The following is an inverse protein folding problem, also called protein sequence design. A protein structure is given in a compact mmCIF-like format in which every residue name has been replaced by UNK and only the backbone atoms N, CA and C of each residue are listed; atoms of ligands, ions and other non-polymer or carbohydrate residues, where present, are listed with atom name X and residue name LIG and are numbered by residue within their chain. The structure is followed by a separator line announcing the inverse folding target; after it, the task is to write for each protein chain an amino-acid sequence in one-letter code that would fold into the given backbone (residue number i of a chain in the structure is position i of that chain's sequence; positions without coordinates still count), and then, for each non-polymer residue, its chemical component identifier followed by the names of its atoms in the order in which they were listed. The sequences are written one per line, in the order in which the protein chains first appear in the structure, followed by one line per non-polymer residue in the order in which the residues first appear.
data_IF_937899249573
#
_entry.id   IF_937899249573
#
_cell.length_a   1.000
_cell.length_b   1.000
_cell.length_c   1.000
_cell.angle_alpha   90.00
_cell.angle_beta   90.00
_cell.angle_gamma   90.00
#
_symmetry.space_group_name_H-M   'P 1'
#
loop_
_entity.id
_entity.type
_entity.pdbx_description
1 polymer ?
#
# COMPACT_ATOMS: atom_id res chain seq x y z
N UNK A 1 6.45 9.27 4.90
CA UNK A 1 5.14 8.55 5.46
C UNK A 1 5.75 7.68 6.55
N UNK A 2 4.75 7.63 7.74
CA UNK A 2 5.20 6.94 8.75
C UNK A 2 3.83 5.56 8.75
N UNK A 3 4.39 4.63 9.05
CA UNK A 3 3.54 3.18 9.08
C UNK A 3 3.92 2.67 10.05
N UNK A 4 2.61 1.90 10.43
CA UNK A 4 2.51 1.42 11.77
C UNK A 4 2.41 -0.27 11.15
N UNK A 5 3.61 -0.78 11.88
CA UNK A 5 4.13 -2.16 11.44
C UNK A 5 3.19 -3.47 12.55
N UNK A 6 2.15 -3.82 12.38
CA UNK A 6 2.00 -4.92 14.01
C UNK A 6 2.19 -6.55 12.80
N UNK A 7 2.65 -7.07 14.00
CA UNK A 7 2.54 -8.63 14.08
C UNK A 7 1.77 -9.27 14.66
N UNK A 8 1.33 -10.95 13.64
CA UNK A 8 0.88 -11.26 14.82
C UNK A 8 1.53 -12.90 14.88
N UNK A 9 1.40 -13.25 15.72
CA UNK A 9 2.15 -14.67 16.03
C UNK A 9 3.79 -14.99 16.19
N UNK A 10 4.33 -13.46 16.13
CA UNK A 10 5.89 -13.13 15.85
C UNK A 10 6.62 -12.08 16.04
N UNK A 11 7.29 -11.53 16.59
CA UNK A 11 8.59 -10.48 16.33
C UNK A 11 8.52 -10.21 15.05
N UNK A 12 8.70 -8.72 14.23
CA UNK A 12 9.23 -8.71 13.08
C UNK A 12 11.06 -8.71 13.58
N UNK A 13 12.03 -8.88 13.05
CA UNK A 13 13.32 -8.19 12.71
C UNK A 13 13.06 -7.04 12.49
N UNK A 14 14.47 -6.15 12.80
CA UNK A 14 14.28 -4.94 12.58
C UNK A 14 14.86 -4.71 11.11
N UNK A 15 15.54 -6.00 10.45
CA UNK A 15 15.78 -5.91 9.17
C UNK A 15 14.67 -5.98 8.52
N UNK A 16 13.66 -6.67 8.60
CA UNK A 16 12.49 -6.61 8.11
C UNK A 16 11.63 -5.06 8.09
N UNK A 17 11.64 -4.66 9.32
CA UNK A 17 10.91 -3.33 9.17
C UNK A 17 11.74 -2.62 8.45
N UNK A 18 12.97 -2.27 8.20
CA UNK A 18 13.58 -1.71 7.84
C UNK A 18 13.36 -1.79 5.95
N UNK A 19 13.09 -3.16 5.73
CA UNK A 19 12.92 -3.15 4.19
C UNK A 19 12.00 -2.68 4.13
N UNK A 20 10.53 -2.84 4.82
CA UNK A 20 9.50 -2.72 4.32
C UNK A 20 9.26 -0.62 4.72
N UNK A 21 9.78 -0.41 5.22
CA UNK A 21 10.66 1.36 5.18
C UNK A 21 10.50 2.12 4.09
N UNK A 22 11.58 0.97 3.55
CA UNK A 22 12.61 1.32 2.39
C UNK A 22 11.92 1.03 1.08
N UNK A 23 11.18 -0.15 0.99
CA UNK A 23 10.35 -0.40 -0.31
C UNK A 23 8.96 0.58 -0.19
N UNK A 24 8.27 0.77 0.69
CA UNK A 24 7.29 1.78 0.90
C UNK A 24 7.82 3.42 0.30
N UNK A 25 8.96 4.33 0.53
CA UNK A 25 9.13 4.89 -0.04
C UNK A 25 9.31 5.36 -1.42
N UNK A 26 8.45 4.33 -2.18
CA UNK A 26 8.21 4.23 -4.03
C UNK A 26 6.96 4.78 -4.01
N UNK A 27 6.38 5.08 -2.45
CA UNK A 27 4.93 5.64 -2.40
C UNK A 27 5.15 6.92 -2.29
N UNK A 28 6.36 7.38 -2.02
CA UNK A 28 6.74 8.94 -1.20
C UNK A 28 5.95 10.14 -2.29
N UNK A 29 5.85 9.75 -3.83
CA UNK A 29 5.29 10.54 -4.58
C UNK A 29 3.71 10.48 -4.64
N UNK A 30 2.86 9.82 -3.69
CA UNK A 30 1.93 9.78 -3.16
C UNK A 30 1.52 10.34 -1.77
N UNK A 31 2.49 11.03 -0.91
CA UNK A 31 2.77 11.31 0.58
C UNK A 31 1.48 11.96 0.84
N UNK A 32 1.45 12.92 -0.28
CA UNK A 32 0.52 14.27 0.08
C UNK A 32 -1.15 13.52 -0.09
N UNK A 33 -1.14 12.31 -0.72
CA UNK A 33 -2.60 11.57 -0.39
C UNK A 33 -2.85 10.72 0.64
N UNK A 34 -1.69 10.16 0.93
CA UNK A 34 -1.62 9.37 2.01
C UNK A 34 -1.97 9.35 3.31
N UNK A 35 -3.08 9.36 4.05
CA UNK A 35 -3.58 9.89 5.33
C UNK A 35 -2.65 8.78 6.39
N UNK A 36 -3.49 7.64 6.41
CA UNK A 36 -2.55 6.77 7.43
C UNK A 36 -2.35 5.88 6.78
N UNK A 37 -1.34 4.60 7.21
CA UNK A 37 -0.72 3.45 6.77
C UNK A 37 -0.49 2.33 7.57
N UNK A 38 -0.59 1.07 7.51
CA UNK A 38 -0.66 0.61 8.62
C UNK A 38 0.23 -0.93 7.83
N UNK A 39 0.75 -1.64 8.24
CA UNK A 39 1.47 -3.24 7.59
C UNK A 39 0.98 -3.74 8.84
N UNK A 40 0.34 -5.15 8.60
CA UNK A 40 -0.04 -6.36 9.61
C UNK A 40 0.41 -7.32 8.93
N UNK A 41 1.43 -8.40 9.45
CA UNK A 41 2.63 -9.38 8.94
C UNK A 41 1.48 -10.19 9.74
N UNK A 42 1.56 -11.43 9.47
CA UNK A 42 1.16 -12.79 10.10
C UNK A 42 1.64 -13.88 9.26
N UNK A 43 0.98 -15.02 9.94
CA UNK A 43 1.33 -16.55 8.91
C UNK A 43 -0.03 -16.94 8.47
N UNK A 44 -0.39 -17.78 7.30
CA UNK A 44 -1.75 -18.51 7.28
C UNK A 44 -1.30 -19.70 6.58
N UNK A 45 -1.33 -20.85 7.41
CA UNK A 45 -0.29 -22.39 7.26
C UNK A 45 0.90 -22.12 7.10
N UNK A 46 1.61 -22.07 6.32
CA UNK A 46 3.27 -22.22 5.91
C UNK A 46 3.72 -20.83 5.36
N UNK A 47 2.46 -20.31 5.15
CA UNK A 47 2.87 -18.72 4.42
C UNK A 47 2.88 -17.81 5.15
N UNK A 48 4.02 -16.52 4.73
CA UNK A 48 4.22 -15.29 5.36
C UNK A 48 3.44 -14.28 4.81
N UNK A 49 2.15 -13.74 5.36
CA UNK A 49 1.09 -12.95 5.09
C UNK A 49 1.46 -11.34 5.31
N UNK A 50 1.62 -10.76 4.44
CA UNK A 50 1.65 -9.11 4.61
C UNK A 50 0.42 -8.58 4.11
N UNK A 51 -0.62 -7.68 4.91
CA UNK A 51 -1.53 -6.86 4.64
C UNK A 51 -1.06 -5.57 4.36
N UNK A 52 -1.63 -4.69 3.89
CA UNK A 52 -1.13 -3.12 3.94
C UNK A 52 -2.64 -2.72 4.03
N UNK A 53 -2.57 -1.77 4.73
CA UNK A 53 -4.12 -0.95 4.91
C UNK A 53 -3.95 0.59 4.51
N UNK A 54 -4.01 1.10 3.55
CA UNK A 54 -3.74 2.91 3.37
C UNK A 54 -4.78 3.19 3.31
N UNK A 55 -5.29 4.69 4.01
CA UNK A 55 -6.34 5.41 3.70
C UNK A 55 -5.65 6.92 2.73
N UNK A 56 -6.14 6.53 1.34
CA UNK A 56 -5.68 7.60 0.13
C UNK A 56 -6.90 8.79 -0.13
N UNK A 57 -6.72 9.63 -0.15
CA UNK A 57 -7.89 10.49 0.26
C UNK A 57 -8.80 9.97 1.13
N UNK A 58 -10.22 9.80 0.39
CA UNK A 58 -11.02 9.28 1.16
C UNK A 58 -11.26 7.71 1.04
N UNK A 59 -10.25 7.09 0.72
CA UNK A 59 -10.63 6.00 0.28
C UNK A 59 -9.89 4.49 0.76
N UNK A 60 -10.29 3.69 1.52
CA UNK A 60 -8.98 2.78 1.77
C UNK A 60 -8.99 1.96 0.77
N UNK A 61 -7.44 1.57 0.73
CA UNK A 61 -6.75 0.73 -0.07
C UNK A 61 -6.15 -0.51 0.82
N UNK A 62 -6.51 -1.63 0.62
CA UNK A 62 -6.52 -2.72 1.33
C UNK A 62 -5.68 -3.22 0.14
N UNK A 63 -4.63 -4.30 0.71
CA UNK A 63 -3.81 -5.22 -0.43
C UNK A 63 -2.96 -6.00 0.46
N UNK A 64 -3.23 -7.27 0.25
CA UNK A 64 -2.96 -8.70 1.14
C UNK A 64 -2.53 -9.87 -0.19
N UNK A 65 -0.91 -9.33 0.53
CA UNK A 65 -0.24 -10.66 -0.35
C UNK A 65 0.09 -11.90 0.41
N UNK A 66 0.49 -12.94 -0.24
CA UNK A 66 1.58 -14.09 1.05
C UNK A 66 2.56 -14.77 0.03
N UNK A 67 3.34 -15.58 0.23
CA UNK A 67 4.52 -16.24 0.18
C UNK A 67 4.95 -17.25 0.80
N UNK A 68 5.90 -18.26 0.28
CA UNK A 68 6.60 -18.96 1.38
C UNK A 68 7.85 -17.69 1.93
N UNK A 69 8.38 -16.65 1.19
CA UNK A 69 9.25 -15.57 1.72
C UNK A 69 8.64 -14.48 2.02
N UNK A 70 8.58 -13.91 3.67
CA UNK A 70 7.73 -12.58 3.96
C UNK A 70 8.51 -11.62 3.12
N UNK A 71 9.94 -11.32 2.53
CA UNK A 71 10.11 -10.17 1.60
C UNK A 71 9.63 -10.13 0.16
N UNK A 72 9.62 -11.54 -0.06
CA UNK A 72 8.75 -11.57 -1.34
C UNK A 72 7.25 -10.79 -1.29
N UNK A 73 6.56 -11.62 0.10
CA UNK A 73 5.15 -11.15 0.31
C UNK A 73 5.34 -9.35 0.44
N UNK A 74 6.06 -9.02 0.89
CA UNK A 74 6.45 -7.25 0.76
C UNK A 74 6.32 -6.81 -0.45
N UNK A 75 7.41 -7.11 -1.26
CA UNK A 75 7.57 -6.70 -3.37
C UNK A 75 5.77 -6.98 -3.64
N UNK A 76 5.56 -8.03 -3.52
CA UNK A 76 3.97 -8.34 -4.18
C UNK A 76 3.36 -7.63 -4.17
N UNK A 77 3.31 -6.96 -2.48
CA UNK A 77 2.32 -6.15 -2.02
C UNK A 77 2.24 -4.44 -1.74
N UNK A 78 3.16 -4.20 -2.28
CA UNK A 78 4.11 -2.56 -2.29
C UNK A 78 3.59 -2.77 -3.84
N UNK A 79 4.25 -3.48 -5.29
CA UNK A 79 3.84 -3.55 -6.73
C UNK A 79 2.33 -3.16 -6.29
N UNK A 80 1.29 -3.99 -5.71
CA UNK A 80 -0.14 -3.77 -6.10
C UNK A 80 -0.71 -2.31 -5.18
N UNK A 81 0.12 -1.88 -3.94
CA UNK A 81 -0.24 -0.80 -3.42
C UNK A 81 0.10 0.00 -4.48
N UNK A 82 0.92 0.22 -5.60
CA UNK A 82 1.54 1.17 -6.58
C UNK A 82 0.33 1.07 -7.45
N UNK A 83 0.31 0.44 -7.77
CA UNK A 83 -0.46 -0.06 -8.75
C UNK A 83 -2.04 0.45 -8.33
N UNK A 84 -2.73 0.23 -7.32
CA UNK A 84 -4.31 0.48 -7.06
C UNK A 84 -3.94 2.28 -6.80
N UNK A 85 -2.95 2.52 -6.50
CA UNK A 85 -2.94 4.30 -5.56
C UNK A 85 -2.82 4.86 -6.84
N UNK A 86 -2.07 4.33 -8.14
CA UNK A 86 -1.92 5.17 -10.17
C UNK A 86 -3.50 5.01 -10.06
N UNK A 87 -4.04 4.14 -9.93
CA UNK A 87 -5.98 4.15 -10.90
C UNK A 87 -6.26 4.94 -10.01
N UNK A 88 -6.37 5.28 -8.41
CA UNK A 88 -7.49 6.28 -7.58
C UNK A 88 -6.90 7.27 -8.26
N UNK A 89 -5.39 7.45 -8.47
CA UNK A 89 -5.12 9.35 -9.27
C UNK A 89 -5.74 9.18 -10.21
N UNK A 90 -5.46 8.57 -11.31
CA UNK A 90 -5.48 8.86 -12.55
C UNK A 90 -7.34 9.06 -13.11
N UNK A 91 -7.82 7.62 -12.22
CA UNK A 91 -9.65 8.60 -11.82
C UNK A 91 -9.64 9.53 -11.83
N UNK A 92 -8.90 10.33 -10.73
CA UNK A 92 -9.29 11.48 -9.91
C UNK A 92 -9.03 12.58 -11.32
N UNK A 93 -8.04 12.10 -12.23
CA UNK A 93 -7.93 13.18 -13.27
C UNK A 93 -8.86 13.08 -14.24
N UNK A 94 -9.02 12.03 -14.83
CA UNK A 94 -9.98 11.67 -15.50
C UNK A 94 -11.92 12.03 -15.11
N UNK A 95 -11.90 11.87 -14.04
CA UNK A 95 -12.92 12.84 -13.44
C UNK A 95 -12.89 14.06 -13.56
N UNK A 96 -12.20 15.04 -13.29
CA UNK A 96 -11.69 16.30 -13.28
C UNK A 96 -11.79 17.01 -15.27
N UNK A 97 -11.12 16.20 -16.29
CA UNK A 97 -11.32 16.07 -17.66
C UNK A 97 -12.98 16.16 -18.32
N UNK A 98 -13.42 15.46 -17.77
CA UNK A 98 -14.61 14.55 -18.20
C UNK A 98 -15.46 16.18 -17.49
N UNK A 99 -15.22 16.84 -16.29
CA UNK A 99 -15.94 17.61 -16.10
C UNK A 99 -15.95 19.07 -16.98
N UNK A 100 -14.01 19.03 -16.79
CA UNK A 100 -13.99 20.48 -18.04
C UNK A 100 -14.91 20.20 -19.23
N UNK A 101 -14.85 18.93 -20.21
CA UNK A 101 -15.60 19.09 -21.18
C UNK A 101 -16.99 18.93 -21.01
N UNK A 102 -17.83 18.11 -20.11
CA UNK A 102 -19.16 18.76 -19.85
C UNK A 102 -19.31 20.13 -19.62
N UNK A 103 -18.34 21.38 -19.40
CA UNK A 103 -18.61 22.70 -18.62
C UNK A 103 -18.30 23.30 -20.26
N UNK A 104 -18.06 22.68 -21.06
CA UNK A 104 -17.25 23.06 -22.53
C UNK A 104 -18.26 23.05 -23.48
N UNK A 105 -19.35 22.07 -23.27
CA UNK A 105 -20.57 21.97 -24.35
C UNK A 105 -21.73 22.31 -23.96
#
# INVERSE_FOLDING_TARGET
MKIAITTRGYKAPERLKKYINDKLKRLDRFADRIIDAEAILSYEKLDQVVEFKMRVNNKMVIVKERSEDIFKSVDLAVDNLEKRITKIKDKFKEHDKKKIVEMVE
#
